data_IF_224884950524
#
_entry.id   IF_224884950524
#
_cell.length_a   1.000
_cell.length_b   1.000
_cell.length_c   1.000
_cell.angle_alpha   90.00
_cell.angle_beta   90.00
_cell.angle_gamma   90.00
#
_symmetry.space_group_name_H-M   'P 1'
#
loop_
_entity.id
_entity.type
_entity.pdbx_description
1 polymer ?
#
# COMPACT_ATOMS: atom_id res chain seq x y z
N UNK A 1 13.01 21.13 -18.84
CA UNK A 1 12.69 19.21 -18.06
C UNK A 1 14.11 19.28 -16.96
N UNK A 2 15.66 20.08 -17.05
CA UNK A 2 16.31 19.52 -16.31
C UNK A 2 15.88 20.48 -14.92
N UNK A 3 14.94 21.76 -14.79
CA UNK A 3 14.44 22.70 -13.76
C UNK A 3 13.48 21.79 -13.54
N UNK A 4 12.99 21.25 -13.69
CA UNK A 4 11.71 20.47 -13.33
C UNK A 4 11.84 19.22 -12.56
N UNK A 5 12.93 18.49 -13.23
CA UNK A 5 13.59 17.59 -12.41
C UNK A 5 14.78 17.63 -10.54
N UNK A 6 15.34 18.95 -11.08
CA UNK A 6 15.99 19.18 -9.65
C UNK A 6 14.81 19.70 -8.81
N UNK A 7 13.87 20.56 -8.97
CA UNK A 7 12.14 20.66 -8.19
C UNK A 7 11.65 19.88 -7.69
N UNK A 8 11.97 18.82 -8.40
CA UNK A 8 10.75 17.11 -8.03
C UNK A 8 11.88 16.77 -7.04
N UNK A 9 13.07 16.13 -6.98
CA UNK A 9 14.47 15.40 -6.37
C UNK A 9 14.35 16.25 -5.32
N UNK A 10 14.58 17.45 -5.29
CA UNK A 10 14.17 19.19 -4.28
C UNK A 10 13.53 18.66 -3.08
N UNK A 11 12.06 18.89 -3.64
CA UNK A 11 10.68 18.21 -3.31
C UNK A 11 10.89 16.93 -2.46
N UNK A 12 11.25 16.10 -3.37
CA UNK A 12 11.16 14.57 -2.21
C UNK A 12 12.07 14.30 -1.70
N UNK A 13 13.49 14.96 -1.64
CA UNK A 13 14.53 15.11 -0.27
C UNK A 13 13.46 15.64 0.74
N UNK A 14 13.13 16.85 0.34
CA UNK A 14 12.60 17.76 1.60
C UNK A 14 11.40 16.74 2.30
N UNK A 15 10.60 16.08 1.32
CA UNK A 15 9.61 15.29 2.11
C UNK A 15 9.52 13.79 2.66
N UNK A 16 11.10 13.43 2.33
CA UNK A 16 12.13 12.32 2.82
C UNK A 16 12.28 12.77 4.54
N UNK A 17 13.25 14.06 3.99
CA UNK A 17 13.59 14.54 6.04
C UNK A 17 12.37 14.72 6.65
N UNK A 18 11.65 15.42 6.34
CA UNK A 18 10.31 15.55 7.24
C UNK A 18 9.87 14.15 7.62
N UNK A 19 9.33 13.38 6.74
CA UNK A 19 8.57 12.22 7.16
C UNK A 19 9.63 11.50 8.01
N UNK A 20 10.74 11.26 7.53
CA UNK A 20 11.60 10.52 8.68
C UNK A 20 11.91 11.52 9.69
N UNK A 21 11.92 12.38 10.00
CA UNK A 21 11.88 13.76 11.08
C UNK A 21 10.54 12.96 12.12
N UNK A 22 9.72 12.82 11.40
CA UNK A 22 8.25 12.77 11.89
C UNK A 22 8.09 10.94 12.61
N UNK A 23 8.62 10.18 11.54
CA UNK A 23 8.72 8.66 12.02
C UNK A 23 9.63 8.76 13.23
N UNK A 24 10.75 9.30 13.56
CA UNK A 24 11.70 9.33 14.70
C UNK A 24 10.74 9.43 15.86
N UNK A 25 9.76 11.16 15.99
CA UNK A 25 9.40 11.35 16.19
C UNK A 25 7.79 10.32 17.04
N UNK A 26 7.41 9.97 16.16
CA UNK A 26 6.25 8.83 16.12
C UNK A 26 6.78 7.55 17.09
N UNK A 27 7.74 7.07 16.62
CA UNK A 27 9.14 6.42 17.77
C UNK A 27 9.15 6.36 18.99
N UNK A 28 8.82 7.38 19.79
CA UNK A 28 8.74 7.48 21.23
C UNK A 28 7.65 7.71 21.65
N UNK A 29 6.40 7.30 20.53
CA UNK A 29 5.19 7.64 21.17
C UNK A 29 4.85 5.85 21.63
N UNK A 30 4.35 5.60 23.05
CA UNK A 30 4.06 4.25 23.16
C UNK A 30 2.77 3.41 23.18
N UNK A 31 3.50 1.75 22.78
CA UNK A 31 2.80 1.06 22.27
C UNK A 31 0.88 1.22 22.16
N UNK A 32 0.82 1.09 24.03
CA UNK A 32 -0.18 1.60 23.98
C UNK A 32 -0.88 2.79 23.90
N UNK A 33 -0.34 3.81 23.95
CA UNK A 33 -1.07 5.05 22.60
C UNK A 33 -2.17 4.77 21.75
N UNK A 34 -0.88 3.71 20.64
CA UNK A 34 -1.75 3.60 19.49
C UNK A 34 -2.61 2.29 19.32
N UNK A 35 -2.65 1.59 20.87
CA UNK A 35 -3.92 0.75 21.07
C UNK A 35 -5.12 1.36 21.87
N UNK A 36 -4.91 2.01 22.40
CA UNK A 36 -5.81 3.00 22.76
C UNK A 36 -6.83 4.18 22.09
N UNK A 37 -5.99 4.63 20.88
CA UNK A 37 -6.59 5.21 19.80
C UNK A 37 -7.03 4.91 18.94
N UNK A 38 -6.84 3.55 18.47
CA UNK A 38 -6.99 2.98 17.39
C UNK A 38 -8.15 2.69 16.63
N UNK A 39 -9.30 2.78 17.35
CA UNK A 39 -10.45 3.45 16.46
C UNK A 39 -10.84 4.55 16.48
N UNK A 40 -10.03 5.62 17.05
CA UNK A 40 -10.36 6.93 16.80
C UNK A 40 -9.66 7.45 15.47
N UNK A 41 -8.30 6.71 15.69
CA UNK A 41 -7.28 6.96 14.08
C UNK A 41 -8.08 6.26 12.83
N UNK A 42 -8.64 5.07 13.30
CA UNK A 42 -10.16 4.79 12.14
C UNK A 42 -10.73 5.28 12.01
N UNK A 43 -11.71 6.02 12.56
CA UNK A 43 -12.65 7.18 12.30
C UNK A 43 -12.20 8.28 11.88
N UNK A 44 -11.15 8.69 12.15
CA UNK A 44 -10.73 9.91 11.39
C UNK A 44 -10.02 9.89 9.42
N UNK A 45 -9.63 8.44 9.62
CA UNK A 45 -9.00 7.81 8.45
C UNK A 45 -10.31 7.86 7.72
N UNK A 46 -11.49 7.41 8.00
CA UNK A 46 -13.06 7.61 7.68
C UNK A 46 -13.74 9.17 7.08
N UNK A 47 -13.65 9.88 7.83
CA UNK A 47 -13.88 11.56 7.94
C UNK A 47 -13.27 11.73 7.15
N UNK A 48 -11.90 11.19 7.01
CA UNK A 48 -11.08 12.12 5.95
C UNK A 48 -11.66 11.36 4.59
N UNK A 49 -11.60 10.12 4.44
CA UNK A 49 -12.28 10.06 3.05
C UNK A 49 -13.53 10.77 2.56
N UNK A 50 -14.35 10.22 3.66
CA UNK A 50 -15.82 11.51 3.36
C UNK A 50 -15.45 13.12 2.56
N UNK A 51 -14.87 13.98 3.25
CA UNK A 51 -14.39 15.14 3.00
C UNK A 51 -13.60 15.04 1.79
N UNK A 52 -12.87 13.68 1.47
CA UNK A 52 -12.24 13.92 -0.27
C UNK A 52 -13.49 13.91 -1.38
N UNK A 53 -14.59 13.07 -0.52
CA UNK A 53 -15.91 13.40 -1.50
C UNK A 53 -16.51 14.79 -1.97
N UNK A 54 -16.45 15.46 -1.20
CA UNK A 54 -16.82 16.69 -1.00
C UNK A 54 -15.92 17.94 -1.53
N UNK A 55 -14.52 17.60 -1.11
CA UNK A 55 -13.52 18.60 -1.10
C UNK A 55 -12.84 18.25 -1.71
N UNK A 56 -12.32 16.88 -2.35
CA UNK A 56 -11.29 16.54 -3.13
C UNK A 56 -11.32 17.58 -4.26
N UNK A 57 -9.85 17.56 -4.71
CA UNK A 57 -9.22 18.03 -5.83
C UNK A 57 -9.30 16.68 -7.13
N UNK A 58 -9.31 16.69 -8.68
CA UNK A 58 -8.95 16.13 -9.37
C UNK A 58 -8.03 15.90 -10.01
N UNK A 59 -7.14 14.98 -9.76
CA UNK A 59 -6.06 14.61 -10.58
C UNK A 59 -6.13 13.51 -11.51
N UNK A 60 -5.55 13.74 -13.12
CA UNK A 60 -6.15 12.58 -13.08
C UNK A 60 -7.56 11.33 -13.85
N UNK A 61 -8.57 12.43 -13.93
CA UNK A 61 -9.68 11.96 -13.87
C UNK A 61 -10.33 11.40 -12.66
N UNK A 62 -10.00 11.72 -11.12
CA UNK A 62 -10.48 10.81 -10.18
C UNK A 62 -10.32 12.07 -8.66
N UNK A 63 -11.01 12.07 -8.19
CA UNK A 63 -11.47 12.91 -6.88
C UNK A 63 -10.65 12.29 -5.89
N UNK A 64 -9.10 12.04 -5.64
CA UNK A 64 -9.06 11.21 -4.30
C UNK A 64 -7.75 12.42 -3.35
N UNK A 65 -7.27 13.25 -3.85
CA UNK A 65 -6.38 14.01 -2.99
C UNK A 65 -6.81 15.58 -1.80
N UNK A 66 -6.69 15.87 -0.83
CA UNK A 66 -6.81 16.64 -0.38
C UNK A 66 -6.17 17.42 -0.30
N UNK A 67 -5.54 19.17 -0.39
CA UNK A 67 -4.98 19.97 -0.22
C UNK A 67 -4.12 20.53 0.77
N UNK A 68 -3.16 20.37 1.47
CA UNK A 68 -2.85 20.64 2.72
C UNK A 68 -1.67 22.08 2.44
N UNK A 69 -1.94 22.27 1.29
CA UNK A 69 -1.22 23.74 0.82
C UNK A 69 0.73 23.40 0.61
N UNK A 70 1.43 22.10 1.74
CA UNK A 70 2.56 21.42 1.54
C UNK A 70 2.78 20.31 0.90
N UNK A 71 1.89 19.34 0.85
CA UNK A 71 1.59 18.18 -0.19
C UNK A 71 -0.02 18.16 -0.14
N UNK A 72 -0.10 17.33 -1.31
CA UNK A 72 -1.55 16.54 -1.56
C UNK A 72 -1.45 15.24 -0.78
N UNK A 73 -2.61 15.50 0.32
CA UNK A 73 -2.61 14.06 1.25
C UNK A 73 -3.88 13.47 0.14
N UNK A 74 -3.50 11.85 0.57
CA UNK A 74 -4.23 10.81 -0.07
C UNK A 74 -5.04 10.07 1.12
N UNK A 75 -6.59 10.25 1.82
CA UNK A 75 -6.65 9.58 2.43
C UNK A 75 -6.75 8.27 2.93
N UNK A 76 -6.73 7.45 1.68
CA UNK A 76 -6.65 6.29 1.65
C UNK A 76 -5.64 5.54 1.29
N UNK A 77 -4.36 6.60 1.81
CA UNK A 77 -3.29 5.83 2.37
C UNK A 77 -2.98 5.58 3.45
N UNK A 78 -3.43 6.82 4.77
CA UNK A 78 -3.50 6.82 5.67
C UNK A 78 -4.42 5.63 6.47
N UNK A 79 -5.99 5.15 5.54
CA UNK A 79 -6.72 4.34 5.72
C UNK A 79 -6.37 3.00 6.02
N UNK A 80 -5.06 2.84 5.17
CA UNK A 80 -4.91 1.02 5.29
C UNK A 80 -4.21 0.84 6.49
N UNK A 81 -3.36 1.90 7.10
CA UNK A 81 -2.62 2.12 8.00
C UNK A 81 -3.82 1.78 9.37
N UNK A 82 -4.37 2.58 9.45
CA UNK A 82 -5.81 2.74 10.68
C UNK A 82 -6.41 1.54 10.54
N UNK A 83 -6.72 0.89 9.23
CA UNK A 83 -7.51 -1.08 9.21
C UNK A 83 -6.97 -1.39 9.92
N UNK A 84 -5.01 -1.83 9.97
CA UNK A 84 -4.58 -2.52 10.44
C UNK A 84 -4.39 -2.52 12.20
N UNK A 85 -4.25 -1.09 12.12
CA UNK A 85 -4.33 -0.48 14.14
C UNK A 85 -5.44 -0.84 14.42
N UNK A 86 -7.04 -0.83 13.80
CA UNK A 86 -8.25 -1.03 14.18
C UNK A 86 -8.37 -2.44 14.58
N UNK A 87 -7.90 -3.65 13.30
CA UNK A 87 -8.66 -5.26 13.60
C UNK A 87 -7.12 -5.30 14.14
N UNK A 88 -5.69 -5.01 14.51
CA UNK A 88 -5.07 -5.79 15.77
C UNK A 88 -5.55 -5.46 17.14
N UNK A 89 -6.23 -4.02 16.97
CA UNK A 89 -7.04 -4.12 18.72
C UNK A 89 -7.84 -4.90 18.97
N UNK A 90 -8.89 -4.89 17.65
CA UNK A 90 -10.46 -5.59 17.76
C UNK A 90 -10.02 -7.16 18.31
N UNK A 91 -8.74 -7.74 17.32
CA UNK A 91 -8.57 -9.26 17.69
C UNK A 91 -7.45 -9.78 19.31
N UNK A 92 -7.17 -8.60 19.58
CA UNK A 92 -6.35 -8.61 20.89
C UNK A 92 -7.34 -8.69 21.96
N UNK A 93 -8.49 -8.25 21.65
CA UNK A 93 -9.60 -8.11 22.78
C UNK A 93 -10.68 -9.57 23.35
N UNK A 94 -10.38 -10.73 21.55
CA UNK A 94 -11.02 -11.72 21.56
C UNK A 94 -9.94 -12.45 22.37
N UNK A 95 -10.44 -13.83 22.76
CA UNK A 95 -10.14 -15.05 23.48
C UNK A 95 -9.98 -15.89 21.98
N UNK A 96 -8.71 -16.78 22.37
CA UNK A 96 -8.54 -17.37 20.80
C UNK A 96 -9.29 -18.72 20.70
N UNK A 97 -10.45 -18.95 21.58
CA UNK A 97 -11.54 -19.88 21.43
C UNK A 97 -12.55 -19.16 20.81
N UNK A 98 -12.68 -17.89 20.92
CA UNK A 98 -13.85 -16.91 20.24
C UNK A 98 -13.91 -16.77 18.93
N UNK A 99 -12.50 -16.82 18.61
CA UNK A 99 -12.13 -15.99 16.88
C UNK A 99 -12.70 -16.94 16.14
N UNK A 100 -13.37 -18.29 16.43
CA UNK A 100 -13.73 -18.82 15.49
C UNK A 100 -15.59 -18.99 15.24
N UNK A 101 -16.26 -18.02 15.98
CA UNK A 101 -17.36 -17.85 15.95
C UNK A 101 -17.86 -16.88 15.27
N UNK A 102 -18.76 -16.63 14.07
CA UNK A 102 -19.05 -16.03 13.01
C UNK A 102 -19.37 -14.98 13.28
N UNK A 103 -19.73 -14.96 14.87
CA UNK A 103 -20.27 -13.19 16.12
C UNK A 103 -19.20 -12.35 15.52
N UNK A 104 -18.14 -12.86 15.73
CA UNK A 104 -16.62 -11.90 15.56
C UNK A 104 -15.77 -11.87 14.14
N UNK A 105 -16.34 -12.36 13.53
CA UNK A 105 -16.36 -12.18 12.13
C UNK A 105 -16.87 -10.76 11.01
N UNK A 106 -18.40 -10.82 11.84
CA UNK A 106 -18.99 -9.61 10.96
C UNK A 106 -18.73 -8.19 11.17
N UNK A 107 -18.55 -8.22 12.30
CA UNK A 107 -17.54 -6.78 12.46
C UNK A 107 -16.77 -5.91 11.90
N UNK A 108 -15.25 -6.89 11.87
CA UNK A 108 -14.20 -6.43 11.06
C UNK A 108 -14.45 -6.73 9.58
N UNK A 109 -15.74 -7.46 9.17
CA UNK A 109 -16.00 -7.17 7.46
C UNK A 109 -16.86 -6.24 7.51
N UNK A 110 -17.53 -5.41 8.37
CA UNK A 110 -18.24 -4.26 7.84
C UNK A 110 -17.12 -2.99 8.34
N UNK A 111 -16.06 -3.36 9.43
CA UNK A 111 -15.24 -2.72 9.28
C UNK A 111 -14.23 -2.05 8.34
N UNK A 112 -14.32 -3.32 7.19
CA UNK A 112 -13.49 -3.14 6.24
C UNK A 112 -13.80 -2.91 5.13
N UNK A 113 -15.21 -3.41 4.70
CA UNK A 113 -16.28 -3.20 3.42
C UNK A 113 -16.66 -1.50 3.82
N UNK A 114 -16.54 -0.97 4.52
CA UNK A 114 -17.23 0.52 4.55
C UNK A 114 -16.04 1.51 3.86
N UNK A 115 -14.70 1.36 4.23
CA UNK A 115 -13.36 2.28 3.71
C UNK A 115 -13.09 1.37 2.21
N UNK A 116 -13.14 0.51 2.03
CA UNK A 116 -13.16 -0.47 0.59
C UNK A 116 -14.29 0.05 -0.19
N UNK A 117 -15.49 0.24 0.02
CA UNK A 117 -17.02 0.98 -0.70
C UNK A 117 -16.30 2.64 -0.88
N UNK A 118 -15.92 3.57 0.11
CA UNK A 118 -15.80 4.36 -0.21
C UNK A 118 -14.62 5.27 -0.76
N UNK A 119 -13.51 4.36 -0.82
CA UNK A 119 -12.40 4.33 -1.98
C UNK A 119 -12.85 3.56 -3.26
N UNK A 120 -13.63 2.79 -3.51
CA UNK A 120 -14.34 2.29 -4.90
C UNK A 120 -15.25 3.31 -5.24
N UNK A 121 -15.83 4.39 -4.65
CA UNK A 121 -16.44 5.24 -5.33
C UNK A 121 -15.50 6.70 -5.87
N UNK A 122 -14.59 6.54 -5.16
CA UNK A 122 -13.03 7.88 -5.36
C UNK A 122 -12.30 7.00 -7.13
N UNK A 123 -13.31 6.05 -7.64
CA UNK A 123 -12.36 5.35 -8.75
C UNK A 123 -11.23 4.90 -8.42
N UNK A 124 -10.50 4.60 -7.08
CA UNK A 124 -9.94 3.72 -6.62
C UNK A 124 -9.58 2.66 -6.41
N UNK A 125 -9.76 1.70 -7.58
CA UNK A 125 -9.51 0.21 -7.37
C UNK A 125 -8.78 -0.58 -6.78
N UNK A 126 -7.32 0.03 -7.33
CA UNK A 126 -6.17 -0.38 -6.55
C UNK A 126 -6.01 -0.27 -5.26
N UNK A 127 -6.01 0.90 -5.03
CA UNK A 127 -5.98 1.41 -3.47
C UNK A 127 -6.95 0.46 -2.31
N UNK A 128 -8.15 0.05 -2.52
CA UNK A 128 -9.29 -0.78 -2.23
C UNK A 128 -9.15 -2.01 -2.19
N UNK A 129 -8.47 -2.64 -3.10
CA UNK A 129 -7.64 -4.09 -3.21
C UNK A 129 -6.76 -4.33 -2.43
N UNK A 130 -5.68 -3.21 -2.11
CA UNK A 130 -4.42 -3.20 -1.16
C UNK A 130 -5.52 -3.41 0.25
N UNK A 131 -6.19 -2.25 0.72
CA UNK A 131 -7.28 -1.97 1.86
C UNK A 131 -7.79 -3.49 2.12
N UNK A 132 -8.49 -4.09 1.94
CA UNK A 132 -8.78 -5.45 1.22
C UNK A 132 -8.01 -6.02 1.58
N UNK A 133 -7.01 -6.43 1.54
CA UNK A 133 -6.56 -7.32 0.98
C UNK A 133 -5.25 -7.48 2.53
N UNK A 134 -5.24 -6.29 3.26
CA UNK A 134 -4.09 -5.99 4.33
C UNK A 134 -5.53 -6.25 5.32
N UNK A 135 -6.10 -5.93 5.04
CA UNK A 135 -7.54 -6.51 6.59
C UNK A 135 -7.88 -7.84 6.68
N UNK A 136 -7.88 -8.68 5.34
CA UNK A 136 -7.86 -10.07 4.93
C UNK A 136 -6.95 -10.60 5.72
N UNK A 137 -6.01 -10.57 5.56
CA UNK A 137 -4.65 -11.41 6.13
C UNK A 137 -4.68 -10.71 7.38
N UNK A 138 -5.03 -9.92 8.08
CA UNK A 138 -5.34 -10.15 9.80
C UNK A 138 -6.22 -10.59 10.16
N UNK A 139 -7.25 -10.80 9.31
CA UNK A 139 -8.28 -11.79 9.99
C UNK A 139 -8.20 -13.23 9.92
N UNK A 140 -7.18 -13.70 8.93
CA UNK A 140 -6.35 -14.79 9.28
C UNK A 140 -5.76 -15.18 9.73
N UNK A 141 -4.34 -14.18 10.05
CA UNK A 141 -3.45 -14.13 11.19
C UNK A 141 -3.46 -14.56 12.09
N UNK A 142 -4.48 -13.99 12.48
CA UNK A 142 -5.98 -13.57 14.07
C UNK A 142 -6.27 -15.00 14.10
N UNK A 143 -6.09 -16.22 13.43
CA UNK A 143 -6.65 -17.31 13.62
C UNK A 143 -8.14 -17.88 13.08
N UNK A 144 -8.78 -17.04 12.28
CA UNK A 144 -9.89 -17.18 11.56
C UNK A 144 -9.58 -18.77 10.80
N UNK A 145 -10.21 -19.63 11.00
CA UNK A 145 -10.38 -21.02 9.83
C UNK A 145 -10.83 -20.67 8.90
N UNK A 146 -9.69 -21.73 8.18
CA UNK A 146 -9.42 -20.90 6.77
C UNK A 146 -10.29 -21.60 5.94
N UNK A 147 -11.26 -22.52 6.32
CA UNK A 147 -12.86 -22.76 6.11
C UNK A 147 -13.56 -21.78 5.42
N UNK A 148 -13.82 -20.48 6.11
CA UNK A 148 -14.15 -19.24 5.65
C UNK A 148 -13.64 -18.51 4.39
N UNK A 149 -12.62 -18.37 4.43
CA UNK A 149 -11.83 -18.06 3.28
C UNK A 149 -12.02 -18.86 1.98
N UNK A 150 -12.03 -20.30 2.13
CA UNK A 150 -12.67 -21.28 0.98
C UNK A 150 -13.25 -20.59 0.51
N UNK A 151 -14.78 -20.66 1.53
CA UNK A 151 -16.05 -20.26 0.88
C UNK A 151 -16.26 -19.07 0.48
N UNK A 152 -15.39 -17.67 0.72
CA UNK A 152 -15.70 -16.59 0.62
C UNK A 152 -15.03 -16.67 -0.60
N UNK A 153 -13.91 -17.20 -1.01
CA UNK A 153 -13.30 -17.91 -2.35
C UNK A 153 -14.16 -18.47 -3.47
N UNK A 154 -14.70 -19.27 -3.08
CA UNK A 154 -15.44 -20.01 -3.96
C UNK A 154 -16.80 -19.14 -4.13
N UNK A 155 -17.11 -18.50 -3.57
CA UNK A 155 -18.54 -17.26 -3.61
C UNK A 155 -18.10 -16.02 -4.33
N UNK A 156 -17.12 -15.71 -4.19
CA UNK A 156 -16.41 -14.70 -4.92
C UNK A 156 -16.18 -15.27 -6.58
N UNK A 157 -15.75 -16.89 -6.53
CA UNK A 157 -15.48 -16.88 -8.33
C UNK A 157 -16.83 -17.46 -9.33
N UNK A 158 -18.13 -17.65 -7.95
CA UNK A 158 -18.88 -18.16 -8.18
C UNK A 158 -19.40 -16.85 -8.79
N UNK A 159 -19.70 -15.76 -7.77
CA UNK A 159 -20.12 -13.77 -8.33
C UNK A 159 -19.10 -13.15 -9.64
N UNK A 160 -17.76 -13.75 -9.90
CA UNK A 160 -17.54 -12.91 -11.25
C UNK A 160 -18.12 -12.55 -12.14
N UNK A 161 -18.90 -13.57 -12.67
CA UNK A 161 -19.43 -13.02 -14.35
C UNK A 161 -20.65 -11.48 -13.55
N UNK A 162 -21.29 -11.66 -12.54
CA UNK A 162 -22.27 -10.62 -12.07
C UNK A 162 -21.31 -9.56 -11.89
N UNK A 163 -19.97 -9.72 -10.91
CA UNK A 163 -19.36 -8.42 -10.60
C UNK A 163 -18.76 -7.74 -11.78
N UNK A 164 -18.55 -8.97 -12.81
CA UNK A 164 -18.08 -8.13 -14.27
C UNK A 164 -19.32 -7.22 -14.77
N UNK A 165 -20.49 -7.78 -14.55
CA UNK A 165 -21.64 -6.84 -15.57
C UNK A 165 -21.22 -5.76 -15.10
N UNK A 166 -21.54 -5.54 -13.57
CA UNK A 166 -21.31 -4.04 -12.98
C UNK A 166 -20.37 -3.13 -13.05
N UNK A 167 -18.85 -3.63 -13.34
CA UNK A 167 -18.07 -3.15 -13.71
C UNK A 167 -18.23 -1.59 -13.59
N UNK A 168 -17.50 -0.76 -13.80
CA UNK A 168 -17.67 0.56 -14.34
C UNK A 168 -16.69 0.26 -15.42
N UNK A 169 -17.07 1.47 -17.36
CA UNK A 169 -16.52 1.18 -18.38
C UNK A 169 -15.02 1.46 -18.04
N UNK A 170 -14.41 1.90 -17.36
CA UNK A 170 -12.67 2.22 -17.51
C UNK A 170 -12.38 0.81 -16.59
N UNK A 171 -13.15 0.40 -15.74
CA UNK A 171 -12.50 -0.89 -15.08
C UNK A 171 -12.61 -1.97 -16.47
N UNK A 172 -13.61 -2.13 -16.69
CA UNK A 172 -13.54 -3.47 -18.44
C UNK A 172 -12.74 -3.01 -19.05
N UNK A 173 -12.18 -1.30 -19.13
CA UNK A 173 -11.41 -1.13 -20.08
C UNK A 173 -9.79 -1.38 -20.10
N UNK A 174 -9.62 -1.48 -18.36
CA UNK A 174 -8.20 -1.65 -17.70
C UNK A 174 -8.17 -3.46 -17.83
N UNK A 175 -9.13 -4.25 -17.57
CA UNK A 175 -9.19 -5.78 -17.71
C UNK A 175 -8.90 -6.10 -19.09
N UNK A 176 -9.40 -5.28 -20.19
CA UNK A 176 -9.27 -5.66 -21.35
C UNK A 176 -8.48 -5.41 -22.48
N UNK A 177 -7.46 -3.96 -21.62
CA UNK A 177 -6.10 -3.76 -22.08
C UNK A 177 -5.07 -4.80 -21.41
N UNK A 178 -5.54 -5.26 -20.23
CA UNK A 178 -4.29 -6.34 -19.96
C UNK A 178 -4.25 -7.29 -20.41
N UNK A 179 -4.95 -7.92 -20.73
CA UNK A 179 -5.28 -9.04 -22.07
C UNK A 179 -4.84 -8.85 -23.61
N UNK A 180 -4.66 -7.57 -23.82
CA UNK A 180 -4.78 -7.00 -25.35
C UNK A 180 -4.17 -5.82 -25.12
N UNK A 181 -2.99 -5.69 -25.02
CA UNK A 181 -2.88 -4.23 -24.75
C UNK A 181 -3.02 -3.23 -26.07
N UNK A 182 -2.50 -3.95 -27.06
CA UNK A 182 -2.60 -3.01 -28.02
C UNK A 182 -4.28 -2.80 -28.83
N UNK A 183 -4.77 -2.49 -27.73
CA UNK A 183 -6.13 -2.00 -28.18
C UNK A 183 -6.40 -0.71 -27.68
N UNK A 184 -5.39 -0.20 -26.97
CA UNK A 184 -5.36 1.04 -25.99
C UNK A 184 -4.02 1.74 -26.40
N UNK A 185 -3.57 1.93 -27.73
CA UNK A 185 -2.11 2.36 -27.82
C UNK A 185 -2.13 3.60 -27.22
N UNK A 186 -2.95 4.57 -26.86
CA UNK A 186 -2.54 5.78 -26.47
C UNK A 186 -2.76 6.05 -24.96
N UNK A 187 -3.12 4.88 -24.01
CA UNK A 187 -3.82 4.67 -22.64
C UNK A 187 -3.27 4.02 -22.11
N UNK A 188 -3.38 3.11 -21.11
CA UNK A 188 -3.23 2.41 -20.18
C UNK A 188 -2.27 1.15 -20.89
N UNK A 189 -2.41 0.60 -21.99
CA UNK A 189 -1.86 -0.35 -23.00
C UNK A 189 -0.43 0.02 -23.32
N UNK A 190 -0.68 1.33 -23.53
CA UNK A 190 1.27 1.68 -24.13
C UNK A 190 1.94 1.85 -22.97
N UNK A 191 1.70 2.53 -21.70
CA UNK A 191 1.96 2.05 -20.46
C UNK A 191 2.54 1.32 -19.88
N UNK A 192 1.79 -0.16 -20.42
CA UNK A 192 2.50 -1.99 -20.74
C UNK A 192 3.45 -1.94 -21.06
N UNK A 193 3.33 -1.53 -22.59
CA UNK A 193 3.99 -2.01 -23.51
C UNK A 193 5.78 -1.55 -23.30
N UNK A 194 5.40 -0.14 -23.46
CA UNK A 194 6.54 1.15 -22.70
C UNK A 194 7.46 0.20 -21.79
N UNK A 195 6.59 0.22 -20.57
CA UNK A 195 7.24 0.13 -19.57
C UNK A 195 7.88 -2.03 -19.45
N UNK A 196 7.73 -2.57 -20.30
CA UNK A 196 8.62 -4.15 -20.97
C UNK A 196 9.43 -3.39 -21.37
N UNK A 197 9.43 -2.68 -22.76
CA UNK A 197 10.65 -2.64 -23.50
C UNK A 197 11.31 -1.90 -22.59
N UNK A 198 11.21 -0.83 -21.29
CA UNK A 198 12.25 -0.03 -21.01
C UNK A 198 12.98 -1.55 -19.65
N UNK A 199 12.26 -2.56 -18.80
CA UNK A 199 12.82 -2.84 -18.23
C UNK A 199 13.43 -4.19 -19.34
N UNK A 200 13.08 -4.46 -20.61
CA UNK A 200 13.87 -5.51 -21.55
C UNK A 200 15.16 -4.71 -21.47
N UNK A 201 15.36 -3.67 -22.03
CA UNK A 201 16.38 -2.81 -22.55
C UNK A 201 17.37 -2.74 -21.52
N UNK A 202 17.28 -2.60 -20.21
CA UNK A 202 18.42 -2.82 -18.86
C UNK A 202 18.96 -3.79 -19.34
N UNK A 203 18.62 -4.65 -19.33
CA UNK A 203 19.66 -6.23 -19.26
C UNK A 203 19.94 -6.34 -18.44
N UNK A 204 21.37 -7.35 -18.31
CA UNK A 204 22.04 -7.43 -17.03
C UNK A 204 22.66 -6.27 -15.98
N UNK A 205 22.98 -5.45 -16.69
CA UNK A 205 23.71 -4.26 -15.62
C UNK A 205 23.31 -3.02 -16.02
N UNK A 206 22.21 -2.85 -16.56
CA UNK A 206 21.38 -1.34 -16.78
C UNK A 206 22.15 -0.97 -18.13
N UNK A 207 21.55 0.75 -18.69
CA UNK A 207 21.99 1.35 -19.64
C UNK A 207 22.85 2.40 -18.51
N UNK A 208 23.19 2.57 -17.14
CA UNK A 208 23.78 3.53 -16.21
C UNK A 208 22.97 4.56 -15.89
N UNK A 209 23.33 5.04 -14.74
CA UNK A 209 22.15 5.85 -13.86
C UNK A 209 22.32 7.46 -15.03
N UNK A 210 20.53 7.81 -15.18
CA UNK A 210 20.34 8.86 -15.98
C UNK A 210 20.74 8.73 -17.35
N UNK A 211 20.98 7.18 -17.90
CA UNK A 211 21.32 6.92 -19.46
C UNK A 211 20.03 6.41 -19.82
N UNK A 212 18.65 6.11 -19.56
CA UNK A 212 18.09 5.18 -19.94
C UNK A 212 17.08 6.05 -20.71
N UNK A 213 16.85 5.41 -21.65
CA UNK A 213 16.14 6.23 -23.27
C UNK A 213 14.87 6.10 -23.02
N UNK A 214 13.98 4.98 -22.40
CA UNK A 214 12.43 5.71 -21.93
C UNK A 214 12.37 6.94 -20.84
N UNK A 215 12.93 7.07 -19.71
CA UNK A 215 13.05 7.77 -19.26
C UNK A 215 13.30 9.03 -20.00
N UNK A 216 14.50 9.49 -20.07
CA UNK A 216 14.52 10.92 -20.88
C UNK A 216 13.33 11.00 -22.05
N UNK A 217 13.08 10.58 -22.83
CA UNK A 217 12.32 10.93 -23.93
C UNK A 217 10.29 10.85 -23.25
N UNK A 218 10.29 11.01 -22.30
CA UNK A 218 9.13 10.91 -21.62
C UNK A 218 8.63 10.43 -21.54
N UNK A 219 8.49 9.03 -22.14
CA UNK A 219 7.65 7.62 -23.02
C UNK A 219 6.60 7.34 -22.22
N UNK A 220 6.73 7.27 -20.96
CA UNK A 220 6.10 7.17 -19.76
C UNK A 220 5.48 8.22 -18.78
N UNK A 221 4.06 8.79 -18.89
CA UNK A 221 3.78 9.96 -17.93
C UNK A 221 3.63 9.67 -16.46
N UNK A 222 4.10 8.69 -15.84
CA UNK A 222 3.95 8.09 -14.42
C UNK A 222 4.91 8.02 -14.09
N UNK A 223 6.40 8.31 -14.74
CA UNK A 223 7.44 7.01 -14.32
C UNK A 223 8.01 7.64 -13.14
N UNK A 224 8.06 8.74 -12.44
CA UNK A 224 8.07 8.86 -11.12
C UNK A 224 7.20 8.21 -9.91
N UNK A 225 6.22 7.91 -10.17
CA UNK A 225 5.09 7.38 -9.60
C UNK A 225 4.69 6.10 -9.56
N UNK A 226 4.27 5.56 -10.21
CA UNK A 226 3.76 3.93 -10.60
C UNK A 226 4.90 3.35 -11.23
N UNK A 227 5.02 3.68 -11.92
CA UNK A 227 6.71 3.58 -12.75
C UNK A 227 8.01 3.74 -12.55
N UNK A 228 8.26 3.91 -11.13
CA UNK A 228 9.45 4.08 -10.75
C UNK A 228 10.54 2.89 -10.94
N UNK A 229 9.97 1.55 -10.50
CA UNK A 229 10.61 0.54 -10.56
C UNK A 229 11.36 -0.05 -12.41
N UNK A 230 10.41 0.47 -13.36
CA UNK A 230 10.84 0.29 -14.69
C UNK A 230 12.19 1.36 -15.02
N UNK A 231 12.30 2.37 -14.49
CA UNK A 231 12.82 3.11 -14.93
C UNK A 231 14.07 2.73 -14.00
N UNK A 232 14.30 2.34 -12.73
CA UNK A 232 15.15 2.26 -11.51
C UNK A 232 15.66 0.79 -12.97
N UNK A 233 14.93 -0.04 -13.60
CA UNK A 233 15.02 -1.48 -14.33
C UNK A 233 15.92 -1.36 -15.27
N UNK A 234 15.62 -0.14 -16.27
CA UNK A 234 15.71 0.90 -17.14
C UNK A 234 17.91 0.89 -16.90
N UNK A 235 18.05 1.86 -15.79
CA UNK A 235 19.19 2.00 -14.97
C UNK A 235 20.26 1.17 -15.11
N UNK A 236 19.59 0.29 -14.01
CA UNK A 236 20.76 -0.44 -12.66
C UNK A 236 20.46 -1.98 -13.48
N UNK A 237 19.43 -2.41 -14.51
CA UNK A 237 19.40 -3.71 -14.69
C UNK A 237 18.67 -4.78 -14.25
N UNK A 238 19.01 -5.96 -14.78
CA UNK A 238 18.20 -7.01 -13.87
C UNK A 238 18.96 -7.12 -12.24
N UNK A 239 20.51 -7.22 -12.27
CA UNK A 239 21.39 -6.83 -10.97
C UNK A 239 20.28 -6.14 -10.02
N UNK A 240 20.25 -5.40 -10.11
CA UNK A 240 20.08 -3.56 -9.28
C UNK A 240 18.74 -4.02 -9.23
N UNK A 241 17.54 -4.52 -9.78
CA UNK A 241 16.31 -4.66 -9.55
C UNK A 241 15.97 -5.80 -8.66
N UNK A 242 16.80 -6.83 -8.93
CA UNK A 242 17.31 -7.96 -7.77
C UNK A 242 17.33 -7.54 -6.51
N UNK A 243 18.52 -6.73 -6.61
CA UNK A 243 19.28 -6.29 -5.25
C UNK A 243 17.85 -5.33 -4.52
N UNK A 244 17.01 -4.94 -4.94
CA UNK A 244 16.27 -3.59 -4.68
C UNK A 244 15.07 -4.61 -4.06
N UNK A 245 14.63 -5.86 -5.14
CA UNK A 245 13.59 -6.43 -4.42
C UNK A 245 14.59 -7.26 -3.15
N UNK A 246 15.78 -7.58 -2.65
CA UNK A 246 15.96 -8.37 -1.72
C UNK A 246 16.22 -7.29 -0.90
N UNK A 247 16.35 -6.16 -0.79
CA UNK A 247 15.80 -5.20 0.20
C UNK A 247 14.74 -4.93 0.86
N UNK A 248 13.66 -5.02 0.17
CA UNK A 248 12.35 -5.08 0.26
C UNK A 248 11.77 -6.27 0.93
N UNK A 249 12.42 -7.88 0.69
CA UNK A 249 12.29 -8.66 1.25
C UNK A 249 13.10 -8.76 2.99
N UNK A 250 14.42 -8.13 2.83
CA UNK A 250 14.85 -8.24 4.16
C UNK A 250 14.25 -7.29 4.87
N UNK A 251 13.71 -5.75 4.68
CA UNK A 251 12.65 -5.32 5.25
C UNK A 251 11.72 -5.89 5.91
N UNK A 252 11.06 -6.33 4.75
CA UNK A 252 9.41 -7.16 5.21
C UNK A 252 10.17 -8.23 6.27
N UNK A 253 11.03 -9.16 6.15
CA UNK A 253 11.30 -10.23 7.07
C UNK A 253 12.21 -9.80 8.31
N UNK A 254 12.71 -8.61 8.06
CA UNK A 254 12.87 -7.75 9.26
C UNK A 254 11.77 -7.28 10.69
N UNK A 255 10.58 -7.04 9.55
CA UNK A 255 9.18 -6.38 10.50
C UNK A 255 8.33 -7.82 11.04
N UNK A 256 8.27 -8.83 10.36
CA UNK A 256 8.32 -10.26 10.55
C UNK A 256 8.86 -10.88 11.56
N UNK A 257 10.01 -10.38 12.15
CA UNK A 257 10.90 -11.19 13.33
C UNK A 257 10.67 -10.23 14.42
N UNK A 258 10.65 -8.98 14.00
CA UNK A 258 9.91 -7.99 15.42
C UNK A 258 8.58 -8.46 16.12
N UNK A 259 7.74 -8.59 15.05
CA UNK A 259 6.51 -9.65 15.39
C UNK A 259 6.58 -10.58 15.98
N UNK A 260 7.38 -11.78 16.06
CA UNK A 260 7.62 -13.20 17.06
C UNK A 260 7.97 -12.72 17.86
N UNK A 261 9.21 -11.83 18.09
CA UNK A 261 9.40 -11.24 18.96
C UNK A 261 8.27 -10.18 19.92
N UNK A 262 7.33 -9.93 19.53
CA UNK A 262 6.23 -8.96 20.61
C UNK A 262 5.66 -9.78 21.89
N UNK A 263 5.65 -9.66 22.61
CA UNK A 263 4.57 -9.52 23.67
C UNK A 263 3.39 -9.38 23.28
N UNK A 264 2.35 -8.42 23.12
CA UNK A 264 1.79 -7.92 23.10
C UNK A 264 0.68 -8.48 22.09
N UNK A 265 -0.21 -9.39 21.96
CA UNK A 265 -0.86 -9.57 20.66
C UNK A 265 -0.97 -8.61 19.63
N UNK A 266 -1.62 -7.74 20.14
CA UNK A 266 -1.55 -6.22 19.68
C UNK A 266 -0.39 -6.05 18.72
N UNK A 267 0.43 -5.78 19.07
CA UNK A 267 1.68 -5.54 18.21
C UNK A 267 2.21 -6.40 17.22
N UNK A 268 2.07 -7.73 17.99
CA UNK A 268 2.44 -9.06 17.04
C UNK A 268 1.34 -8.85 15.83
N UNK A 269 0.04 -8.76 15.67
CA UNK A 269 -0.71 -8.42 14.33
C UNK A 269 -0.78 -7.75 13.94
N UNK A 270 -0.59 -6.04 14.29
CA UNK A 270 0.36 -4.88 13.63
C UNK A 270 1.27 -5.33 13.14
N UNK A 271 2.56 -6.04 13.33
CA UNK A 271 3.45 -6.23 12.37
C UNK A 271 3.03 -7.16 11.66
N UNK A 272 2.63 -8.58 11.83
CA UNK A 272 2.24 -9.39 10.59
C UNK A 272 0.75 -8.44 9.69
N UNK A 273 0.23 -7.51 10.11
CA UNK A 273 -0.51 -7.47 8.93
C UNK A 273 -0.07 -5.63 8.20
N UNK A 274 1.15 -5.41 9.07
CA UNK A 274 2.18 -4.29 7.91
C UNK A 274 2.92 -5.07 7.28
N UNK A 275 3.52 -5.96 7.65
CA UNK A 275 4.44 -6.90 6.53
C UNK A 275 3.60 -7.30 5.48
N UNK A 276 2.74 -7.69 5.27
CA UNK A 276 1.60 -7.80 4.36
C UNK A 276 1.44 -7.15 3.69
N UNK A 277 0.96 -5.69 4.33
CA UNK A 277 0.24 -4.79 3.40
C UNK A 277 1.20 -4.32 2.49
N UNK A 278 2.53 -4.19 3.74
CA UNK A 278 4.09 -3.63 2.73
C UNK A 278 4.26 -4.80 1.50
N UNK A 279 4.40 -6.16 2.09
CA UNK A 279 4.33 -7.49 0.69
C UNK A 279 3.38 -6.82 -0.68
N UNK A 280 2.10 -6.75 0.10
CA UNK A 280 1.14 -6.60 -1.42
C UNK A 280 1.68 -5.28 -2.06
N UNK A 281 1.53 -4.13 -1.51
CA UNK A 281 2.46 -3.13 -2.57
C UNK A 281 3.63 -3.42 -3.22
N UNK A 282 4.36 -3.70 -2.54
CA UNK A 282 5.71 -3.94 -3.54
C UNK A 282 5.05 -5.11 -4.73
N UNK A 283 4.67 -6.18 -4.29
CA UNK A 283 4.12 -7.23 -5.64
C UNK A 283 3.10 -6.67 -6.49
N UNK A 284 2.31 -5.93 -6.05
CA UNK A 284 1.28 -5.37 -7.06
C UNK A 284 1.77 -4.42 -7.66
N UNK A 285 2.99 -3.39 -7.53
CA UNK A 285 3.18 -2.42 -8.50
C UNK A 285 4.67 -3.11 -9.09
N UNK A 286 5.23 -4.20 -9.00
CA UNK A 286 6.21 -4.70 -9.77
C UNK A 286 5.43 -5.57 -10.24
N UNK A 287 4.61 -6.66 -10.07
CA UNK A 287 3.57 -6.81 -11.06
C UNK A 287 2.78 -6.27 -12.01
N UNK A 288 2.39 -5.45 -11.81
CA UNK A 288 1.67 -4.17 -12.83
C UNK A 288 2.56 -3.60 -13.96
N UNK A 289 4.26 -3.52 -13.72
CA UNK A 289 4.64 -3.04 -14.49
C UNK A 289 5.55 -4.05 -15.42
N UNK A 290 5.76 -5.27 -14.50
CA UNK A 290 6.18 -6.06 -15.13
C UNK A 290 5.28 -6.80 -16.44
N UNK A 291 3.65 -6.34 -16.20
CA UNK A 291 2.63 -6.81 -16.98
C UNK A 291 1.91 -8.13 -16.94
N UNK A 292 2.10 -8.57 -15.30
CA UNK A 292 1.10 -9.80 -14.93
C UNK A 292 0.14 -9.33 -14.02
N UNK A 293 0.03 -8.21 -13.69
CA UNK A 293 -1.11 -7.37 -13.48
C UNK A 293 -1.50 -6.04 -14.15
N UNK A 294 -2.88 -5.71 -14.24
CA UNK A 294 -4.04 -4.57 -14.91
C UNK A 294 -3.21 -3.63 -13.82
N UNK A 295 -2.84 -2.73 -15.10
CA UNK A 295 -2.21 -0.96 -13.97
C UNK A 295 -3.65 -0.69 -13.03
N UNK A 296 -2.80 -0.68 -11.68
CA UNK A 296 -4.05 0.21 -10.70
C UNK A 296 -3.60 1.00 -9.95
N UNK A 297 -2.23 1.52 -10.22
CA UNK A 297 -2.03 3.03 -10.14
C UNK A 297 -1.55 2.34 -8.50
N UNK A 298 -0.65 2.00 -8.23
CA UNK A 298 0.01 1.51 -6.73
C UNK A 298 1.37 2.05 -6.65
N UNK A 299 1.97 2.94 -6.23
CA UNK A 299 3.45 3.13 -6.04
C UNK A 299 3.90 2.50 -5.38
N UNK A 300 5.31 2.84 -5.58
CA UNK A 300 6.71 1.61 -4.61
C UNK A 300 6.27 2.50 -3.32
N UNK A 301 6.49 1.77 -2.33
CA UNK A 301 6.85 1.96 -1.21
C UNK A 301 8.07 2.95 -1.10
N UNK A 302 8.04 4.42 -0.15
CA UNK A 302 9.50 4.89 -0.33
C UNK A 302 10.06 5.00 -1.36
N UNK A 303 10.40 4.94 -2.56
CA UNK A 303 10.60 5.17 -3.41
C UNK A 303 10.13 5.85 -4.96
N UNK A 304 9.04 5.47 -4.88
CA UNK A 304 7.74 6.78 -5.28
C UNK A 304 7.80 7.68 -4.90
N UNK A 305 7.93 9.00 -5.80
CA UNK A 305 7.27 10.33 -5.36
C UNK A 305 5.91 10.34 -5.01
N UNK A 306 5.66 9.97 -3.97
CA UNK A 306 4.02 10.10 -3.81
C UNK A 306 3.80 9.95 -2.01
N UNK A 307 3.97 11.92 -1.47
CA UNK A 307 3.96 12.14 -0.41
C UNK A 307 2.99 11.62 0.56
N UNK A 308 1.93 11.33 0.04
CA UNK A 308 0.98 10.59 1.26
C UNK A 308 1.77 9.06 1.73
N UNK A 309 1.80 8.42 0.42
CA UNK A 309 2.49 7.06 0.62
C UNK A 309 3.66 6.61 1.40
N UNK A 310 4.66 7.80 1.32
CA UNK A 310 5.82 8.03 2.34
C UNK A 310 5.36 7.93 3.20
N UNK A 311 4.28 9.63 3.75
CA UNK A 311 3.52 9.73 4.60
C UNK A 311 3.09 8.15 5.57
N UNK A 312 2.55 7.58 5.37
CA UNK A 312 2.02 6.55 5.31
C UNK A 312 2.45 5.00 6.06
N UNK A 313 3.52 4.66 5.03
CA UNK A 313 4.43 3.72 5.34
C UNK A 313 5.51 4.04 6.68
N UNK A 314 6.14 5.80 6.76
CA UNK A 314 6.60 5.87 7.93
C UNK A 314 5.97 6.11 8.76
N UNK A 315 4.64 6.61 8.95
CA UNK A 315 3.60 5.90 10.82
C UNK A 315 3.74 4.54 10.65
N UNK A 316 3.61 3.87 9.68
CA UNK A 316 3.58 2.37 9.51
C UNK A 316 4.61 1.95 10.82
N UNK A 317 5.57 2.43 10.08
CA UNK A 317 7.18 1.96 10.36
C UNK A 317 7.76 2.50 11.99
N UNK A 318 7.14 3.44 12.32
CA UNK A 318 7.16 3.65 13.61
C UNK A 318 6.77 3.41 14.62
N UNK A 319 5.09 2.60 14.20
CA UNK A 319 4.15 1.59 15.01
C UNK A 319 5.39 0.35 15.33
N UNK A 320 6.09 -0.40 13.80
CA UNK A 320 6.61 -1.58 14.12
C UNK A 320 8.14 -1.32 15.45
N UNK A 321 8.67 0.22 15.18
CA UNK A 321 10.03 0.54 15.84
C UNK A 321 9.37 0.39 17.29
N UNK A 322 8.53 1.18 17.94
CA UNK A 322 7.94 1.21 19.35
C UNK A 322 7.55 0.01 19.95
N UNK A 323 6.79 -1.07 18.61
CA UNK A 323 6.63 -2.57 19.46
C UNK A 323 7.94 -3.29 19.78
N UNK A 324 9.11 -2.98 18.70
CA UNK A 324 10.80 -3.86 19.40
C UNK A 324 10.93 -3.28 20.45
N UNK A 325 11.03 -1.83 21.02
CA UNK A 325 11.66 -0.96 22.09
C UNK A 325 11.09 -1.26 23.36
N UNK A 326 9.71 -1.85 23.07
CA UNK A 326 9.26 -2.09 24.63
C UNK A 326 9.59 -3.70 25.08
N UNK A 327 10.55 -4.52 24.00
CA UNK A 327 10.69 -5.63 23.99
C UNK A 327 12.30 -5.84 24.97
N UNK A 328 12.79 -4.45 24.60
CA UNK A 328 14.39 -4.26 25.49
C UNK A 328 14.92 -3.52 26.58
N UNK A 329 13.19 -2.70 26.85
CA UNK A 329 13.38 -2.21 28.12
C UNK A 329 12.41 -2.79 29.10
N UNK A 330 13.75 -3.39 30.08
CA UNK A 330 12.67 -3.83 31.49
C UNK A 330 11.74 -2.80 32.10
N UNK A 331 10.42 -3.72 32.27
CA UNK A 331 9.50 -3.37 32.95
C UNK A 331 9.67 -3.06 34.33
N UNK A 332 10.73 -2.07 34.62
CA UNK A 332 11.12 -1.33 36.05
C UNK A 332 9.74 -0.47 36.34
N UNK A 333 8.49 -0.45 36.48
CA UNK A 333 7.39 0.34 36.85
C UNK A 333 6.49 -0.82 37.02
N UNK A 334 6.60 -1.61 38.22
CA UNK A 334 5.17 -2.56 38.91
C UNK A 334 4.11 -1.39 39.51
N UNK A 335 3.19 -1.96 39.38
CA UNK A 335 1.97 -1.81 40.18
C UNK A 335 0.78 -0.63 39.47
#
# INVERSE_FOLDING_TARGET
AIKTLIKNTKNHLIRLVAFFSLFLALSFVRVSTWYRHAYIFYLFGLLLLLLVIFFGISASGSKRWINLFVFNLQPSELMKIAVIVCFARYYHRIQSTDIESYKYLLQPIILLLIPCYLVITQPDLGTAILIAGSGIAIIWLAGLNIKYFIYSGLLLLVSLPFIISILKPYQKSRILTFFNPERDPLGAGYQIIQSKIAIGSGGMHGKGFLQGTQSYLEFLPEKHTDFIFTLFSEEFGFIGSILLIFLYALLIYRIIKIGFSCRSFFAKLYCFGFSTALFLYVFVNIAMVVGLLPIVGAPLPIMSYGGSSMLSIMIGLSIVTVSYTHLTLPTTFGV
#
